data_IF_219826071920
#
_entry.id   IF_219826071920
#
_cell.length_a   1.000
_cell.length_b   1.000
_cell.length_c   1.000
_cell.angle_alpha   90.00
_cell.angle_beta   90.00
_cell.angle_gamma   90.00
#
_symmetry.space_group_name_H-M   'P 1'
#
loop_
_entity.id
_entity.type
_entity.pdbx_description
1 polymer ?
#
# COMPACT_ATOMS: atom_id res chain seq x y z
N UNK A 1 -36.97 0.74 14.87
CA UNK A 1 -35.26 0.28 15.46
C UNK A 1 -34.81 -0.11 14.04
N UNK A 2 -33.70 0.84 13.65
CA UNK A 2 -32.94 -0.21 12.24
C UNK A 2 -32.19 -0.71 12.34
N UNK A 3 -32.01 -1.46 11.54
CA UNK A 3 -30.99 -3.03 11.35
C UNK A 3 -29.70 -2.11 11.75
N UNK A 4 -28.88 -2.32 12.56
CA UNK A 4 -27.13 -2.60 12.85
C UNK A 4 -26.95 -3.47 11.62
N UNK A 5 -26.70 -2.73 10.28
CA UNK A 5 -25.34 -3.72 9.81
C UNK A 5 -24.40 -3.96 9.94
N UNK A 6 -24.32 -4.41 11.25
CA UNK A 6 -22.75 -4.85 10.83
C UNK A 6 -21.89 -5.73 10.12
N UNK A 7 -21.17 -5.33 9.91
CA UNK A 7 -20.39 -5.55 8.38
C UNK A 7 -19.51 -7.13 9.02
N UNK A 8 -19.99 -8.10 9.27
CA UNK A 8 -19.24 -9.50 9.78
C UNK A 8 -18.47 -9.65 8.69
N UNK A 9 -17.28 -9.71 8.79
CA UNK A 9 -15.95 -10.33 7.77
C UNK A 9 -15.02 -10.11 6.92
N UNK A 10 -14.77 -8.89 7.17
CA UNK A 10 -13.84 -8.59 5.95
C UNK A 10 -12.46 -9.07 6.20
N UNK A 11 -11.89 -9.70 5.64
CA UNK A 11 -10.58 -10.55 6.06
C UNK A 11 -9.37 -9.43 5.33
N UNK A 12 -8.23 -10.01 6.05
CA UNK A 12 -7.28 -8.59 5.42
C UNK A 12 -6.72 -9.29 4.13
N UNK A 13 -7.26 -8.17 2.89
CA UNK A 13 -6.71 -8.74 1.40
C UNK A 13 -5.55 -8.17 1.51
N UNK A 14 -4.18 -9.27 1.01
CA UNK A 14 -2.79 -8.77 1.07
C UNK A 14 -2.47 -8.44 -0.73
N UNK A 15 -1.97 -7.06 -0.75
CA UNK A 15 -2.10 -7.04 -1.92
C UNK A 15 -0.30 -6.91 -2.63
N UNK A 16 -0.15 -7.57 -3.73
CA UNK A 16 1.16 -8.16 -4.19
C UNK A 16 1.18 -7.11 -5.14
N UNK A 17 2.14 -6.11 -5.47
CA UNK A 17 2.41 -5.99 -6.72
C UNK A 17 3.93 -6.01 -6.79
N UNK A 18 4.59 -6.19 -8.40
CA UNK A 18 6.21 -6.90 -8.62
C UNK A 18 6.28 -5.87 -9.58
N UNK A 19 7.19 -5.02 -9.38
CA UNK A 19 7.34 -4.22 -10.69
C UNK A 19 9.39 -4.30 -10.65
N UNK A 20 9.36 -3.75 -12.78
CA UNK A 20 10.51 -3.79 -12.99
C UNK A 20 10.53 -2.22 -13.19
N UNK A 21 11.86 -1.18 -12.44
CA UNK A 21 11.99 -0.27 -12.60
C UNK A 21 13.06 -0.32 -14.02
N UNK A 22 13.11 1.18 -14.91
CA UNK A 22 13.82 1.41 -15.79
C UNK A 22 14.98 1.49 -15.32
N UNK A 23 15.87 1.56 -16.54
CA UNK A 23 17.67 1.46 -16.12
C UNK A 23 17.90 2.82 -15.48
N UNK A 24 17.12 3.98 -15.82
CA UNK A 24 17.50 5.16 -15.68
C UNK A 24 17.37 5.91 -13.92
N UNK A 25 15.82 4.79 -13.34
CA UNK A 25 15.66 5.21 -11.94
C UNK A 25 17.39 5.06 -10.93
N UNK A 26 17.29 6.16 -10.58
CA UNK A 26 18.81 6.51 -9.69
C UNK A 26 18.26 5.84 -8.29
N UNK A 27 19.07 5.78 -6.90
CA UNK A 27 18.38 4.95 -6.01
C UNK A 27 17.88 5.88 -5.54
N UNK A 28 18.20 7.37 -5.33
CA UNK A 28 17.65 8.37 -4.72
C UNK A 28 16.44 8.47 -5.09
N UNK A 29 15.34 8.69 -6.42
CA UNK A 29 14.13 8.52 -7.03
C UNK A 29 13.81 7.35 -6.50
N UNK A 30 14.24 6.44 -6.68
CA UNK A 30 13.37 4.74 -5.92
C UNK A 30 13.12 4.85 -4.39
N UNK A 31 14.13 5.67 -3.90
CA UNK A 31 13.95 5.81 -2.32
C UNK A 31 12.52 7.01 -2.06
N UNK A 32 12.67 8.06 -2.86
CA UNK A 32 11.43 8.85 -2.82
C UNK A 32 10.11 8.58 -3.36
N UNK A 33 10.20 7.51 -4.16
CA UNK A 33 9.11 6.60 -4.94
C UNK A 33 8.39 6.05 -3.72
N UNK A 34 9.30 4.33 -3.18
CA UNK A 34 9.07 4.31 -1.70
C UNK A 34 8.29 4.85 -0.88
N UNK A 35 9.06 6.14 -0.48
CA UNK A 35 8.30 6.88 0.87
C UNK A 35 7.25 7.44 0.26
N UNK A 36 7.02 7.65 -1.04
CA UNK A 36 5.82 8.26 -1.28
C UNK A 36 4.52 7.51 -1.28
N UNK A 37 5.13 5.58 -1.64
CA UNK A 37 4.11 5.20 -1.75
C UNK A 37 3.51 4.63 -0.22
N UNK A 38 4.88 4.51 0.25
CA UNK A 38 4.44 4.34 2.10
C UNK A 38 3.45 5.62 2.54
N UNK A 39 3.35 6.62 2.44
CA UNK A 39 2.86 7.80 2.74
C UNK A 39 1.10 7.56 2.14
N UNK A 40 0.97 6.87 1.26
CA UNK A 40 -0.25 6.46 0.83
C UNK A 40 -0.81 5.52 2.20
N UNK A 41 -0.94 5.19 2.93
CA UNK A 41 -1.18 3.99 4.37
C UNK A 41 -2.10 5.67 4.94
N UNK A 42 -1.29 6.57 5.28
CA UNK A 42 -2.02 7.43 5.79
C UNK A 42 -3.34 8.43 5.78
N UNK A 43 -3.48 8.03 3.85
CA UNK A 43 -4.20 9.06 2.93
C UNK A 43 -5.25 8.15 2.26
N UNK A 44 -5.13 6.53 2.39
CA UNK A 44 -6.07 6.07 1.86
C UNK A 44 -6.46 4.67 2.69
N UNK A 45 -7.77 5.17 3.73
CA UNK A 45 -8.14 4.56 5.08
C UNK A 45 -8.76 2.74 4.63
N UNK A 46 -8.56 2.63 3.15
CA UNK A 46 -8.84 1.25 3.19
C UNK A 46 -7.25 0.34 3.15
N UNK A 47 -6.51 1.07 2.85
CA UNK A 47 -4.98 0.57 3.15
C UNK A 47 -4.63 0.79 4.55
N UNK A 48 -4.20 -0.91 5.44
CA UNK A 48 -4.08 -1.24 6.29
C UNK A 48 -2.70 -0.90 6.60
N UNK A 49 -1.44 -1.29 5.42
CA UNK A 49 -0.28 -1.52 5.82
C UNK A 49 0.33 -1.29 4.67
N UNK A 50 1.68 -1.14 4.29
CA UNK A 50 2.98 -1.32 3.23
C UNK A 50 4.11 -1.56 3.68
N UNK A 51 4.32 -2.44 3.11
CA UNK A 51 5.94 -3.72 2.85
C UNK A 51 6.26 -3.30 1.51
N UNK A 52 7.88 -3.28 1.54
CA UNK A 52 9.05 -3.39 0.48
C UNK A 52 9.66 -3.61 1.05
N UNK A 53 9.96 -4.67 -0.68
CA UNK A 53 11.35 -5.98 -0.26
C UNK A 53 12.19 -5.87 -0.96
N UNK A 54 12.35 -4.56 -2.27
CA UNK A 54 13.69 -4.72 -2.75
C UNK A 54 14.81 -4.23 -2.20
N UNK A 55 15.71 -4.32 -2.14
CA UNK A 55 17.38 -3.60 -2.13
C UNK A 55 17.33 -3.12 -2.84
#
# INVERSE_FOLDING_TARGET
MAAAAGSGGGGVVKHLVIVQFKEDVTPERLDGLIRGYAGLVDKVPSMKAFHWYGS
#
